data_IF_573268601436
#
_entry.id   IF_573268601436
#
_cell.length_a   1.000
_cell.length_b   1.000
_cell.length_c   1.000
_cell.angle_alpha   90.00
_cell.angle_beta   90.00
_cell.angle_gamma   90.00
#
_symmetry.space_group_name_H-M   'P 1'
#
loop_
_entity.id
_entity.type
_entity.pdbx_description
1 polymer ?
#
# COMPACT_ATOMS: atom_id res chain seq x y z
N UNK A 1 -8.36 8.09 -22.72
CA UNK A 1 -7.48 8.87 -21.76
C UNK A 1 -8.30 8.68 -20.42
N UNK A 2 -9.01 7.97 -20.15
CA UNK A 2 -9.37 7.47 -18.57
C UNK A 2 -8.31 6.11 -18.23
N UNK A 3 -7.85 5.35 -18.64
CA UNK A 3 -6.93 4.57 -19.22
C UNK A 3 -5.68 4.85 -18.67
N UNK A 4 -4.72 6.24 -18.45
CA UNK A 4 -3.68 7.23 -18.43
C UNK A 4 -3.97 7.93 -16.90
N UNK A 5 -5.13 8.45 -16.82
CA UNK A 5 -5.13 9.02 -15.60
C UNK A 5 -5.25 7.90 -14.58
N UNK A 6 -5.73 6.81 -14.97
CA UNK A 6 -5.75 5.67 -14.19
C UNK A 6 -4.33 4.83 -13.64
N UNK A 7 -3.80 4.94 -14.90
CA UNK A 7 -2.21 5.02 -14.47
C UNK A 7 -1.10 5.61 -14.21
N UNK A 8 -1.25 7.01 -14.00
CA UNK A 8 -0.79 8.33 -13.53
C UNK A 8 -1.50 8.06 -11.66
N UNK A 9 -2.66 7.80 -11.37
CA UNK A 9 -3.16 7.79 -10.10
C UNK A 9 -2.54 6.01 -9.58
N UNK A 10 -2.22 5.31 -10.13
CA UNK A 10 -1.91 3.95 -9.40
C UNK A 10 -0.10 3.89 -9.45
N UNK A 11 0.47 4.97 -10.42
CA UNK A 11 1.92 5.28 -10.21
C UNK A 11 2.12 5.87 -8.92
N UNK A 12 1.27 7.46 -9.13
CA UNK A 12 1.30 7.54 -7.50
C UNK A 12 1.13 7.03 -6.05
N UNK A 13 0.60 6.04 -6.08
CA UNK A 13 -0.32 4.97 -5.09
C UNK A 13 1.01 4.38 -4.54
N UNK A 14 1.21 3.94 -5.72
CA UNK A 14 2.97 3.45 -5.63
C UNK A 14 3.97 3.66 -4.70
N UNK A 15 4.20 5.08 -5.11
CA UNK A 15 5.02 6.16 -4.92
C UNK A 15 5.09 6.26 -2.93
N UNK A 16 3.43 6.33 -2.85
CA UNK A 16 3.08 6.72 -1.58
C UNK A 16 3.16 5.70 -0.61
N UNK A 17 2.85 3.92 -1.31
CA UNK A 17 3.89 2.81 -0.70
C UNK A 17 5.36 3.09 -0.15
N UNK A 18 6.12 3.73 -0.99
CA UNK A 18 7.59 3.64 -0.86
C UNK A 18 7.40 4.86 -0.05
N UNK A 19 6.61 5.85 0.57
CA UNK A 19 6.66 6.33 1.96
C UNK A 19 6.31 5.52 3.05
N UNK A 20 5.65 4.54 3.03
CA UNK A 20 5.06 3.91 4.06
C UNK A 20 6.41 3.09 4.17
N UNK A 21 7.10 2.34 3.32
CA UNK A 21 8.27 1.78 3.55
C UNK A 21 9.22 2.72 4.80
N UNK A 22 9.13 3.98 4.12
CA UNK A 22 10.33 4.71 5.17
C UNK A 22 10.23 4.93 6.02
N UNK A 23 8.94 5.19 6.06
CA UNK A 23 8.28 5.73 7.34
C UNK A 23 8.31 4.37 8.84
N UNK A 24 8.03 2.88 7.93
CA UNK A 24 8.87 2.02 8.77
C UNK A 24 9.75 1.61 9.43
N UNK A 25 11.00 2.46 8.61
CA UNK A 25 12.19 2.17 9.02
C UNK A 25 12.53 3.05 9.90
N UNK A 26 11.84 4.35 10.15
CA UNK A 26 11.91 5.64 10.45
C UNK A 26 12.91 6.35 9.90
N UNK A 27 12.79 6.36 8.81
CA UNK A 27 13.82 7.16 7.56
C UNK A 27 13.20 9.06 7.89
N UNK A 28 11.96 8.57 8.25
CA UNK A 28 10.93 10.04 8.39
C UNK A 28 9.41 9.45 9.04
N UNK A 29 8.68 10.58 9.17
CA UNK A 29 7.65 10.43 9.65
C UNK A 29 6.70 11.24 8.99
N UNK A 30 5.77 10.42 8.19
CA UNK A 30 4.23 10.81 7.40
C UNK A 30 3.63 11.96 8.29
N UNK A 31 3.14 11.58 9.51
CA UNK A 31 2.75 12.38 10.25
C UNK A 31 3.19 12.55 12.03
N UNK A 32 3.05 13.42 12.10
CA UNK A 32 3.75 13.74 14.18
C UNK A 32 3.34 12.81 14.73
N UNK A 33 4.05 12.36 15.47
CA UNK A 33 3.32 11.17 16.35
C UNK A 33 3.53 10.02 15.49
N UNK A 34 3.44 9.59 14.18
CA UNK A 34 3.05 8.09 13.57
C UNK A 34 4.08 7.60 14.20
N UNK A 35 3.50 6.03 14.68
CA UNK A 35 4.41 4.64 15.28
C UNK A 35 4.23 3.57 14.38
N UNK A 36 3.03 4.01 13.18
CA UNK A 36 3.33 2.63 12.58
C UNK A 36 4.15 2.17 11.42
N UNK A 37 4.55 0.82 11.41
CA UNK A 37 3.72 0.03 11.62
C UNK A 37 3.64 -1.01 13.08
N UNK A 38 4.44 -0.18 14.15
CA UNK A 38 5.13 -0.71 15.68
C UNK A 38 3.67 -1.05 16.43
N UNK A 39 1.88 -1.25 16.39
CA UNK A 39 1.18 -1.77 16.89
C UNK A 39 0.36 -2.64 16.47
N UNK A 40 1.45 -3.43 15.31
CA UNK A 40 0.22 -4.13 14.53
C UNK A 40 -0.13 -5.08 15.62
N UNK A 41 -1.52 -5.79 14.96
CA UNK A 41 -1.83 -6.51 16.21
C UNK A 41 -1.53 -8.21 15.57
N UNK A 42 -0.82 -7.82 14.34
CA UNK A 42 -0.87 -9.51 13.45
C UNK A 42 0.41 -9.74 14.04
N UNK A 43 1.42 -8.97 14.14
CA UNK A 43 2.99 -9.08 13.80
C UNK A 43 3.64 -8.70 15.35
N UNK A 44 3.18 -7.35 15.98
CA UNK A 44 3.88 -7.31 17.13
C UNK A 44 4.40 -8.14 17.96
N UNK A 45 3.26 -8.98 18.48
CA UNK A 45 3.47 -10.06 19.35
C UNK A 45 3.81 -10.73 19.49
N UNK A 46 3.64 -11.44 18.12
CA UNK A 46 4.61 -12.89 17.54
C UNK A 46 6.01 -12.73 17.27
N UNK A 47 6.48 -11.45 16.16
CA UNK A 47 7.69 -11.07 15.46
C UNK A 47 8.32 -9.77 16.34
N UNK A 48 8.00 -9.65 17.35
CA UNK A 48 8.36 -7.97 17.84
C UNK A 48 8.45 -6.62 16.99
N UNK A 49 8.78 -5.94 17.35
CA UNK A 49 8.90 -4.64 16.52
C UNK A 49 9.76 -4.27 15.75
N UNK A 50 10.78 -4.66 15.60
CA UNK A 50 12.43 -4.89 14.58
C UNK A 50 11.78 -5.78 13.64
N UNK A 51 10.75 -7.01 13.51
CA UNK A 51 10.68 -7.71 12.38
C UNK A 51 9.20 -6.86 11.64
N UNK A 52 8.37 -6.37 12.56
CA UNK A 52 7.22 -5.99 11.86
C UNK A 52 7.42 -4.56 11.15
N UNK A 53 8.61 -3.73 11.35
CA UNK A 53 9.07 -3.12 10.65
C UNK A 53 10.01 -3.51 9.17
N UNK A 54 10.46 -4.49 9.81
CA UNK A 54 11.38 -5.41 8.39
C UNK A 54 9.83 -5.41 7.23
N UNK A 55 8.86 -6.37 7.97
CA UNK A 55 8.34 -7.12 7.35
C UNK A 55 6.84 -5.90 6.44
N UNK A 56 7.02 -4.85 7.32
CA UNK A 56 6.43 -3.75 6.53
C UNK A 56 6.92 -2.96 5.25
N UNK A 57 8.47 -2.94 5.38
CA UNK A 57 9.25 -2.01 4.44
C UNK A 57 9.01 -3.57 3.39
N UNK A 58 9.36 -4.22 3.35
CA UNK A 58 9.05 -5.10 2.09
C UNK A 58 8.01 -5.37 1.41
N UNK A 59 6.66 -5.33 2.12
CA UNK A 59 5.59 -5.58 2.61
C UNK A 59 5.25 -4.44 1.39
N UNK A 60 5.46 -3.22 1.76
CA UNK A 60 5.06 -1.58 0.96
C UNK A 60 6.04 -1.93 -0.21
N UNK A 61 7.08 -2.15 -0.73
CA UNK A 61 8.15 -2.21 -1.48
C UNK A 61 7.49 -3.18 -2.45
N UNK A 62 7.32 -4.45 -2.09
CA UNK A 62 6.52 -5.05 -2.98
C UNK A 62 5.20 -4.42 -3.76
N UNK A 63 4.70 -3.53 -3.16
CA UNK A 63 3.42 -2.72 -3.38
C UNK A 63 3.49 -1.85 -4.02
N UNK A 64 4.74 -0.97 -3.99
CA UNK A 64 5.26 -0.52 -4.72
C UNK A 64 5.53 -0.49 -6.04
N UNK A 65 6.11 -2.07 -6.53
CA UNK A 65 6.63 -2.56 -7.51
C UNK A 65 6.04 -2.82 -8.52
N UNK A 66 4.65 -3.42 -7.80
CA UNK A 66 3.33 -3.70 -8.83
C UNK A 66 2.07 -2.75 -9.11
N UNK A 67 2.48 -1.85 -7.78
CA UNK A 67 1.39 -0.90 -9.23
C UNK A 67 2.35 -0.03 -9.73
N UNK A 68 3.40 0.03 -9.59
CA UNK A 68 4.41 0.98 -10.93
C UNK A 68 4.44 -0.07 -11.62
N UNK A 69 4.63 -1.01 -12.05
CA UNK A 69 4.91 -2.05 -13.25
C UNK A 69 3.47 -2.27 -14.00
N UNK A 70 2.55 -1.91 -13.16
CA UNK A 70 0.81 -1.96 -13.26
C UNK A 70 0.36 -1.06 -13.86
N UNK A 71 1.32 -0.05 -13.72
CA UNK A 71 0.90 1.89 -14.31
C UNK A 71 1.50 1.92 -15.73
N UNK A 72 3.11 1.00 -15.66
CA UNK A 72 3.75 1.37 -17.19
C UNK A 72 2.63 0.40 -17.72
N UNK A 73 2.08 -1.12 -17.21
CA UNK A 73 1.99 -1.65 -18.58
C UNK A 73 0.48 -1.68 -19.13
N UNK A 74 -0.07 -0.35 -18.35
CA UNK A 74 -1.44 0.20 -18.45
C UNK A 74 -1.07 1.11 -19.87
N UNK A 75 -0.01 1.98 -19.31
CA UNK A 75 0.47 2.91 -20.94
C UNK A 75 0.88 2.01 -21.64
N UNK A 76 2.06 0.81 -21.47
CA UNK A 76 2.43 0.50 -22.58
C UNK A 76 1.10 -0.44 -23.60
N UNK A 77 -0.43 -0.40 -23.31
CA UNK A 77 -1.26 -1.16 -23.76
C UNK A 77 -1.41 -2.62 -23.47
N UNK A 78 -0.50 -3.10 -22.50
CA UNK A 78 -0.33 -4.60 -22.07
C UNK A 78 -1.68 -5.33 -21.31
N UNK A 79 -1.97 -6.02 -22.09
CA UNK A 79 -3.36 -6.73 -21.18
C UNK A 79 -3.40 -6.89 -19.93
N UNK A 80 -1.93 -7.30 -19.77
CA UNK A 80 -1.36 -8.18 -17.95
C UNK A 80 -1.69 -7.34 -16.95
N UNK A 81 -2.44 -6.09 -17.47
CA UNK A 81 -2.36 -4.83 -16.14
C UNK A 81 -3.42 -5.44 -15.24
N UNK A 82 -4.37 -6.11 -15.60
CA UNK A 82 -5.50 -6.23 -14.92
C UNK A 82 -5.42 -7.11 -14.06
N UNK A 83 -4.80 -7.98 -13.90
CA UNK A 83 -4.40 -8.97 -12.30
C UNK A 83 -3.39 -8.63 -12.07
N UNK A 84 -2.24 -7.62 -12.55
CA UNK A 84 -1.49 -7.38 -11.98
C UNK A 84 -1.66 -6.24 -10.80
N UNK A 85 -2.56 -5.31 -11.09
CA UNK A 85 -3.42 -3.93 -10.64
C UNK A 85 -3.87 -4.63 -9.59
N UNK A 86 -4.69 -5.71 -10.03
CA UNK A 86 -5.50 -6.41 -8.92
C UNK A 86 -4.90 -6.93 -7.74
N UNK A 87 -3.99 -8.27 -8.29
CA UNK A 87 -3.47 -8.78 -7.08
C UNK A 87 -2.70 -7.24 -6.28
N UNK A 88 -2.32 -6.79 -6.60
CA UNK A 88 -1.40 -5.56 -5.91
C UNK A 88 -2.25 -4.63 -4.89
N UNK A 89 -3.01 -4.66 -5.55
CA UNK A 89 -4.53 -3.69 -4.58
C UNK A 89 -5.02 -4.39 -3.41
N UNK A 90 -5.50 -6.26 -3.75
CA UNK A 90 -5.45 -6.94 -2.88
C UNK A 90 -4.35 -7.03 -1.40
N UNK A 91 -3.29 -7.16 -2.24
CA UNK A 91 -2.11 -7.19 -1.24
C UNK A 91 -1.72 -6.24 -0.54
N UNK A 92 -2.64 -4.95 -0.73
CA UNK A 92 -1.93 -3.82 0.08
C UNK A 92 -2.69 -3.71 0.81
N UNK A 93 -4.04 -4.13 0.37
CA UNK A 93 -5.40 -4.07 1.38
C UNK A 93 -5.20 -4.59 2.61
N UNK A 94 -5.02 -5.56 2.27
CA UNK A 94 -4.46 -6.88 3.63
C UNK A 94 -3.20 -6.33 4.32
N UNK A 95 -2.17 -5.51 3.45
CA UNK A 95 -0.69 -5.64 4.60
C UNK A 95 -1.22 -4.74 5.68
N UNK A 96 -1.84 -3.16 5.05
CA UNK A 96 -2.21 -2.39 5.98
C UNK A 96 -3.17 -3.02 6.93
N UNK A 97 -4.15 -3.97 6.89
CA UNK A 97 -5.03 -4.13 7.83
C UNK A 97 -4.14 -5.55 8.67
N UNK A 98 -3.14 -6.00 8.04
CA UNK A 98 -2.62 -6.96 8.81
C UNK A 98 -1.35 -5.99 10.06
N UNK A 99 -0.86 -4.68 9.72
CA UNK A 99 -0.19 -3.77 10.25
C UNK A 99 -0.98 -2.78 11.34
N UNK A 100 -2.18 -3.05 11.18
CA UNK A 100 -3.29 -2.12 12.03
C UNK A 100 -2.90 -2.43 13.19
N UNK A 101 -3.14 -1.09 14.11
CA UNK A 101 -3.04 -1.51 15.72
C UNK A 101 -4.21 -2.44 16.40
N UNK A 102 -5.27 -2.12 15.32
CA UNK A 102 -6.13 -2.37 15.92
C UNK A 102 -7.58 -1.26 16.47
N UNK A 103 -7.02 -0.25 17.15
CA UNK A 103 -7.64 0.70 17.52
C UNK A 103 -8.29 1.61 16.39
N UNK A 104 -9.38 2.49 16.58
CA UNK A 104 -10.00 2.93 15.84
C UNK A 104 -9.22 4.75 15.67
N UNK A 105 -8.87 5.27 16.69
CA UNK A 105 -8.34 6.61 16.78
C UNK A 105 -6.92 6.66 16.11
N UNK A 106 -7.22 7.81 15.55
CA UNK A 106 -6.28 8.57 14.12
C UNK A 106 -6.28 7.36 13.04
N UNK A 107 -7.12 6.70 12.38
CA UNK A 107 -7.27 5.84 11.37
C UNK A 107 -6.59 6.10 10.28
N UNK A 108 -6.59 7.59 9.74
CA UNK A 108 -5.80 7.95 8.74
C UNK A 108 -4.22 7.42 8.63
N UNK A 109 -3.66 8.03 9.91
CA UNK A 109 -2.08 7.69 10.43
C UNK A 109 -1.67 5.97 10.13
N UNK A 110 -2.75 4.95 10.37
CA UNK A 110 -2.84 3.46 10.28
C UNK A 110 -3.14 2.58 9.13
N UNK A 111 -2.72 3.42 8.01
CA UNK A 111 -3.52 3.06 6.50
C UNK A 111 -4.45 2.93 6.25
N UNK A 112 -5.56 3.46 6.81
CA UNK A 112 -7.11 3.44 6.24
C UNK A 112 -7.46 3.85 5.11
N UNK A 113 -6.48 5.26 4.76
CA UNK A 113 -6.92 6.04 3.35
C UNK A 113 -6.50 5.00 2.47
N UNK A 114 -5.12 4.04 2.54
CA UNK A 114 -4.26 3.22 1.40
C UNK A 114 -5.30 2.27 1.49
N UNK A 115 -6.14 1.44 2.49
CA UNK A 115 -7.17 0.91 2.26
C UNK A 115 -8.49 0.94 1.07
N UNK A 116 -8.70 2.01 1.86
CA UNK A 116 -9.84 2.84 0.96
C UNK A 116 -9.54 3.16 -0.81
N UNK A 117 -8.34 3.82 -0.69
CA UNK A 117 -7.65 3.66 -2.12
C UNK A 117 -7.38 2.46 -3.04
N UNK A 118 -7.00 1.12 -2.17
CA UNK A 118 -6.79 0.29 -3.08
C UNK A 118 -8.46 -0.69 -3.50
N UNK A 119 -9.13 -0.68 -2.51
CA UNK A 119 -10.51 -0.73 -2.71
C UNK A 119 -11.12 -0.24 -4.04
N UNK A 120 -10.87 1.38 -3.80
CA UNK A 120 -11.18 2.03 -5.25
C UNK A 120 -10.43 2.15 -6.49
N UNK A 121 -9.26 1.42 -6.59
CA UNK A 121 -8.38 0.47 -7.30
C UNK A 121 -8.55 -0.57 -8.00
N UNK A 122 -9.59 -1.57 -7.20
CA UNK A 122 -10.20 -2.86 -7.80
C UNK A 122 -11.28 -2.42 -8.08
N UNK A 123 -12.06 -1.63 -7.95
CA UNK A 123 -13.53 -1.41 -8.40
C UNK A 123 -13.01 -1.00 -10.01
N UNK A 124 -12.41 0.43 -10.27
CA UNK A 124 -11.44 0.86 -11.20
C UNK A 124 -11.51 -0.37 -12.06
N UNK A 125 -10.42 -0.83 -11.69
CA UNK A 125 -9.67 -2.16 -12.55
C UNK A 125 -10.71 -3.23 -13.14
N UNK A 126 -12.10 -3.36 -12.19
CA UNK A 126 -12.81 -4.20 -12.95
C UNK A 126 -13.80 -3.78 -13.61
N UNK A 127 -14.53 -2.51 -13.85
CA UNK A 127 -15.05 -1.53 -14.45
C UNK A 127 -13.96 -1.19 -15.72
N UNK A 128 -12.90 -0.66 -16.43
CA UNK A 128 -11.88 -0.61 -17.04
C UNK A 128 -11.76 -2.03 -17.51
#
# INVERSE_FOLDING_TARGET
MMRIIFAIFILLHGLVHLLYAGQSQRLFKLQPGMAWPDGSWAFCRLAGVKVTRMLACYSCALCALGFVAGGISIMAGQARWRPMVTVTAIFSALIFILFWDGKTKKLPDKGMIGIIISIAILVTAYIL
#
